data_IF_402528623477
#
_entry.id   IF_402528623477
#
_cell.length_a   1.000
_cell.length_b   1.000
_cell.length_c   1.000
_cell.angle_alpha   90.00
_cell.angle_beta   90.00
_cell.angle_gamma   90.00
#
_symmetry.space_group_name_H-M   'P 1'
#
loop_
_entity.id
_entity.type
_entity.pdbx_description
1 polymer ?
#
# COMPACT_ATOMS: atom_id res chain seq x y z
N UNK A 1 -6.22 16.22 -5.91
CA UNK A 1 -4.65 15.90 -5.75
C UNK A 1 -4.51 14.65 -4.68
N UNK A 2 -5.48 14.05 -3.85
CA UNK A 2 -5.34 12.92 -3.00
C UNK A 2 -5.26 11.57 -3.99
N UNK A 3 -6.02 11.19 -5.13
CA UNK A 3 -5.97 10.68 -6.22
C UNK A 3 -4.83 10.45 -6.64
N UNK A 4 -4.07 11.39 -7.40
CA UNK A 4 -2.90 11.25 -7.97
C UNK A 4 -1.74 10.40 -6.88
N UNK A 5 -1.71 11.09 -5.38
CA UNK A 5 -0.58 10.48 -4.76
C UNK A 5 -1.08 8.77 -4.63
N UNK A 6 -2.17 8.73 -4.32
CA UNK A 6 -3.00 7.19 -4.47
C UNK A 6 -2.44 6.10 -5.70
N UNK A 7 -2.73 7.07 -6.43
CA UNK A 7 -2.17 5.91 -8.03
C UNK A 7 -0.53 6.11 -7.56
N UNK A 8 0.84 6.76 -7.38
CA UNK A 8 1.52 7.28 -7.25
C UNK A 8 2.19 5.53 -6.49
N UNK A 9 1.10 5.53 -5.26
CA UNK A 9 1.48 4.42 -4.23
C UNK A 9 1.29 3.14 -4.89
N UNK A 10 0.07 3.03 -5.56
CA UNK A 10 -0.53 2.37 -6.10
C UNK A 10 0.45 1.52 -7.35
N UNK A 11 1.64 2.16 -8.29
CA UNK A 11 2.26 1.58 -8.85
C UNK A 11 3.41 1.41 -8.23
N UNK A 12 3.99 2.03 -7.12
CA UNK A 12 5.12 1.79 -6.37
C UNK A 12 4.42 0.36 -5.55
N UNK A 13 3.21 -0.21 -5.13
CA UNK A 13 3.12 -1.56 -4.57
C UNK A 13 3.33 -2.39 -5.76
N UNK A 14 2.80 -2.10 -6.76
CA UNK A 14 2.55 -3.81 -8.01
C UNK A 14 4.60 -3.56 -8.35
N UNK A 15 5.13 -2.41 -7.99
CA UNK A 15 6.44 -2.76 -8.62
C UNK A 15 7.27 -4.19 -7.83
N UNK A 16 7.90 -4.96 -8.54
CA UNK A 16 8.59 -5.95 -7.71
C UNK A 16 9.82 -5.89 -7.23
N UNK A 17 10.05 -4.40 -7.46
CA UNK A 17 11.83 -4.05 -7.07
C UNK A 17 11.53 -3.32 -6.08
N UNK A 18 10.25 -2.63 -5.62
CA UNK A 18 9.71 -2.28 -4.47
C UNK A 18 9.33 -3.09 -3.21
N UNK A 19 8.73 -4.69 -3.68
CA UNK A 19 8.86 -5.65 -2.95
C UNK A 19 9.35 -5.66 -1.85
N UNK A 20 10.44 -5.53 -1.58
CA UNK A 20 11.20 -5.43 -0.38
C UNK A 20 11.29 -4.37 0.20
N UNK A 21 10.58 -3.29 -0.49
CA UNK A 21 10.83 -1.79 0.49
C UNK A 21 9.36 -1.88 1.52
N UNK A 22 9.61 -1.32 2.82
CA UNK A 22 8.45 -1.31 3.35
C UNK A 22 7.18 -0.30 2.61
N UNK A 23 5.97 -0.85 3.05
CA UNK A 23 4.75 0.35 2.61
C UNK A 23 5.18 1.79 2.96
N UNK A 24 5.40 1.38 4.70
CA UNK A 24 5.70 3.11 5.14
C UNK A 24 6.37 4.06 4.41
N UNK A 25 7.90 3.52 4.25
CA UNK A 25 8.42 4.05 3.12
C UNK A 25 8.49 4.86 1.75
N UNK A 26 7.51 3.82 0.89
CA UNK A 26 6.64 3.99 -0.31
C UNK A 26 5.47 5.18 0.38
N UNK A 27 4.39 5.24 1.11
CA UNK A 27 3.75 6.03 1.48
C UNK A 27 4.51 7.23 1.99
N UNK A 28 6.01 7.43 2.16
CA UNK A 28 6.97 8.29 2.97
C UNK A 28 7.29 9.81 1.71
N UNK A 29 7.35 8.60 0.66
CA UNK A 29 7.79 8.95 -0.58
C UNK A 29 7.00 10.12 -1.45
N UNK A 30 5.57 9.54 -1.32
CA UNK A 30 4.64 10.06 -1.82
C UNK A 30 3.88 11.21 -0.97
N UNK A 31 4.69 11.16 0.59
CA UNK A 31 4.02 12.26 1.28
C UNK A 31 2.92 11.94 2.13
N UNK A 32 2.95 10.50 2.08
CA UNK A 32 2.00 10.12 3.06
C UNK A 32 2.44 9.88 4.21
N UNK A 33 2.87 10.24 5.26
CA UNK A 33 3.34 10.02 6.18
C UNK A 33 3.32 9.66 7.41
N UNK A 34 1.63 9.10 7.46
CA UNK A 34 0.96 8.62 8.27
C UNK A 34 0.00 6.80 8.57
N UNK A 35 1.06 6.21 9.24
CA UNK A 35 0.32 4.91 8.63
C UNK A 35 -0.65 4.45 9.02
N UNK A 36 -1.30 4.76 10.21
CA UNK A 36 -2.72 5.10 11.07
C UNK A 36 -4.17 5.21 9.75
N UNK A 37 -3.66 6.45 9.12
CA UNK A 37 -4.44 7.08 8.62
C UNK A 37 -4.73 6.38 7.08
N UNK A 38 -3.48 6.06 6.28
CA UNK A 38 -3.36 5.81 5.26
C UNK A 38 -3.99 4.72 5.08
N UNK A 39 -3.20 3.24 5.89
CA UNK A 39 -4.49 2.09 5.68
C UNK A 39 -5.79 2.67 5.50
N UNK A 40 -6.79 3.27 6.25
CA UNK A 40 -7.90 3.00 5.92
C UNK A 40 -8.85 4.15 5.00
N UNK A 41 -7.77 5.16 4.47
CA UNK A 41 -8.05 5.94 3.63
C UNK A 41 -7.87 4.84 2.15
N UNK A 42 -6.93 4.13 2.00
CA UNK A 42 -6.36 3.31 0.73
C UNK A 42 -7.52 1.92 0.66
N UNK A 43 -7.80 1.52 1.77
CA UNK A 43 -9.15 0.68 1.99
C UNK A 43 -10.90 1.06 1.98
N UNK A 44 -11.01 2.53 1.95
CA UNK A 44 -12.13 3.33 1.40
C UNK A 44 -11.87 3.76 0.07
N UNK A 45 -10.59 3.29 -0.45
CA UNK A 45 -10.51 3.84 -1.90
C UNK A 45 -10.34 2.44 -2.72
N UNK A 46 -9.98 1.36 -2.31
CA UNK A 46 -9.37 0.06 -3.46
C UNK A 46 -9.89 -0.88 -2.95
N UNK A 47 -10.61 -0.97 -1.46
CA UNK A 47 -11.29 -2.37 -0.31
C UNK A 47 -10.36 -2.97 -0.32
N UNK A 48 -8.92 -2.98 -0.18
CA UNK A 48 -7.88 -3.64 0.93
C UNK A 48 -6.88 -3.36 1.11
N UNK A 49 -6.18 -3.12 2.07
CA UNK A 49 -5.15 -2.71 2.89
C UNK A 49 -4.11 -2.73 1.45
N UNK A 50 -3.23 -1.90 1.35
CA UNK A 50 -1.63 -1.37 0.55
C UNK A 50 -1.02 -2.67 0.98
N UNK A 51 -0.85 -3.42 2.04
CA UNK A 51 -0.08 -4.82 1.99
C UNK A 51 -0.72 -6.32 1.39
N UNK A 52 -2.05 -5.97 1.27
CA UNK A 52 -3.09 -7.00 0.81
C UNK A 52 -2.65 -6.82 -0.77
N UNK A 53 -2.86 -5.89 -0.85
CA UNK A 53 -2.80 -5.36 -2.45
C UNK A 53 -1.14 -5.81 -3.17
N UNK A 54 -0.64 -5.78 -2.03
CA UNK A 54 1.00 -6.10 -2.66
C UNK A 54 1.16 -7.62 -3.10
N UNK A 55 0.52 -8.25 -1.87
CA UNK A 55 0.53 -9.79 -1.44
C UNK A 55 -0.25 -9.95 -2.09
N UNK A 56 -1.00 -10.01 -3.14
CA UNK A 56 -2.12 -10.00 -3.79
C UNK A 56 -1.33 -10.36 -5.57
N UNK A 57 -0.59 -9.42 -5.42
CA UNK A 57 0.16 -9.37 -6.98
C UNK A 57 1.57 -9.79 -6.72
N UNK A 58 2.22 -10.91 -5.54
CA UNK A 58 3.20 -11.11 -4.97
C UNK A 58 3.03 -12.92 -5.04
N UNK A 59 1.86 -13.06 -5.36
CA UNK A 59 1.73 -14.92 -5.39
C UNK A 59 1.03 -14.84 -4.03
N UNK A 60 0.31 -16.31 -3.37
CA UNK A 60 -0.53 -16.36 -2.62
C UNK A 60 0.09 -16.84 -1.15
N UNK A 61 0.82 -15.62 -0.40
CA UNK A 61 1.13 -16.72 0.63
C UNK A 61 -0.11 -15.80 1.36
N UNK A 62 -0.07 -16.36 2.37
CA UNK A 62 -1.64 -15.61 3.27
C UNK A 62 -1.52 -15.25 3.97
N UNK A 63 -2.58 -14.57 5.07
CA UNK A 63 -2.42 -14.05 6.42
C UNK A 63 -1.72 -13.52 6.76
N UNK A 64 -2.66 -12.26 7.53
CA UNK A 64 -2.33 -11.68 8.98
C UNK A 64 -3.48 -10.98 9.23
N UNK A 65 -4.16 -11.22 10.51
CA UNK A 65 -5.12 -10.62 11.23
C UNK A 65 -4.09 -9.49 11.86
N UNK A 66 -4.05 -8.35 11.81
CA UNK A 66 -4.21 -7.14 12.63
C UNK A 66 -5.70 -6.89 13.29
N UNK A 67 -5.64 -7.18 15.05
CA UNK A 67 -6.14 -7.05 15.80
C UNK A 67 -5.25 -6.16 16.33
#
# INVERSE_FOLDING_TARGET
MRKRRLEGVRRALVNPTLARTPIASVAACHGLTGAPHFNRLFRATYGCTPGEYRSSTAGPHGLLRTG
#
